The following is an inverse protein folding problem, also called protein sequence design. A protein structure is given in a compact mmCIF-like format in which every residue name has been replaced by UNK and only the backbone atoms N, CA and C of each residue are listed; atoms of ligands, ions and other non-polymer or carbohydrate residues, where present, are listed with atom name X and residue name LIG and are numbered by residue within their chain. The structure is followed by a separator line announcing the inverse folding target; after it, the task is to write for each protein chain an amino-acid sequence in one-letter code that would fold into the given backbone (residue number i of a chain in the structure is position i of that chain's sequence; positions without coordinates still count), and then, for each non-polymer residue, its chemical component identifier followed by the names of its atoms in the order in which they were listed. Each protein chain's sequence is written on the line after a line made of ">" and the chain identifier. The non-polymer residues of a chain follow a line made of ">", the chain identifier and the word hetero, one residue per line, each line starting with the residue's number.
data_IF_377424967440
#
_entry.id   IF_377424967440
#
_cell.length_a   1.000
_cell.length_b   1.000
_cell.length_c   1.000
_cell.angle_alpha   90.00
_cell.angle_beta   90.00
_cell.angle_gamma   90.00
#
_symmetry.space_group_name_H-M   'P 1'
#
loop_
_entity.id
_entity.type
_entity.pdbx_description
1 polymer ?
#
# COMPACT_ATOMS: atom_id res chain seq x y z
N UNK A 1 1.68 21.90 -66.73
CA UNK A 1 2.24 21.45 -65.68
C UNK A 1 1.08 19.60 -65.14
N UNK A 2 2.46 18.33 -65.35
CA UNK A 2 1.64 17.16 -65.58
C UNK A 2 0.72 16.57 -64.24
N UNK A 3 -0.82 16.59 -64.44
CA UNK A 3 -1.86 15.70 -63.93
C UNK A 3 -1.18 14.57 -63.28
N UNK A 4 -0.88 14.57 -62.18
CA UNK A 4 -0.24 13.01 -61.92
C UNK A 4 -1.93 12.13 -61.92
N UNK A 5 -2.32 11.51 -62.45
CA UNK A 5 -3.27 10.04 -62.58
C UNK A 5 -3.08 9.58 -61.60
N UNK A 6 -4.10 9.37 -60.33
CA UNK A 6 -4.11 8.68 -58.86
C UNK A 6 -4.20 7.49 -59.39
N UNK A 7 -3.34 6.57 -59.15
CA UNK A 7 -3.23 5.19 -59.49
C UNK A 7 -4.40 4.21 -58.03
N UNK A 8 -5.57 3.92 -58.21
CA UNK A 8 -6.34 3.37 -57.17
C UNK A 8 -6.04 1.71 -56.58
N UNK A 9 -4.91 1.12 -57.44
CA UNK A 9 -4.30 -0.25 -57.04
C UNK A 9 -3.22 0.57 -55.62
N UNK A 10 -2.54 1.80 -55.85
CA UNK A 10 -1.86 2.15 -54.56
C UNK A 10 -2.27 2.46 -53.37
N UNK A 11 -3.65 2.80 -53.54
CA UNK A 11 -4.65 3.17 -51.83
C UNK A 11 -4.97 2.08 -51.41
N UNK A 12 -5.58 1.04 -52.28
CA UNK A 12 -5.60 -0.45 -52.12
C UNK A 12 -4.57 -1.00 -51.02
N UNK A 13 -3.42 -1.02 -51.90
CA UNK A 13 -2.26 -2.02 -51.61
C UNK A 13 -1.62 -1.29 -50.16
N UNK A 14 -1.79 0.60 -50.04
CA UNK A 14 -1.82 0.91 -48.56
C UNK A 14 -2.59 0.51 -47.47
N UNK A 15 -3.73 0.55 -48.09
CA UNK A 15 -4.84 0.38 -47.17
C UNK A 15 -4.85 -1.09 -46.40
N UNK A 16 -4.21 -2.18 -47.45
CA UNK A 16 -4.14 -3.43 -46.90
C UNK A 16 -3.21 -3.11 -45.75
N UNK A 17 -2.08 -2.68 -46.33
CA UNK A 17 -0.60 -2.74 -45.62
C UNK A 17 -0.79 -2.03 -44.10
N UNK A 18 -1.72 -1.18 -43.83
CA UNK A 18 -2.00 -0.39 -43.01
C UNK A 18 -2.52 -1.45 -41.79
N UNK A 19 -3.66 -2.12 -42.23
CA UNK A 19 -4.22 -3.62 -41.86
C UNK A 19 -3.67 -4.83 -41.33
N UNK A 20 -2.59 -5.02 -41.97
CA UNK A 20 -1.45 -5.98 -41.44
C UNK A 20 -0.84 -5.38 -40.66
N UNK A 21 -0.41 -3.94 -40.78
CA UNK A 21 0.15 -3.49 -39.62
C UNK A 21 -0.19 -3.27 -37.87
N UNK A 22 -1.80 -3.26 -38.28
CA UNK A 22 -2.44 -3.65 -36.61
C UNK A 22 -2.39 -4.72 -35.84
N UNK A 23 -1.80 -6.05 -36.79
CA UNK A 23 -2.41 -7.40 -36.23
C UNK A 23 -0.43 -7.91 -36.24
N UNK A 24 0.33 -6.77 -36.37
CA UNK A 24 1.62 -7.53 -36.31
C UNK A 24 1.95 -7.27 -34.95
N UNK A 25 1.31 -6.58 -33.59
CA UNK A 25 2.20 -6.06 -32.92
C UNK A 25 2.01 -6.93 -31.44
N UNK A 26 0.79 -7.93 -31.25
CA UNK A 26 0.18 -8.99 -30.07
C UNK A 26 1.65 -10.30 -30.40
N UNK A 27 2.38 -10.13 -30.76
CA UNK A 27 3.10 -11.18 -30.53
C UNK A 27 4.04 -10.70 -28.68
N UNK A 28 3.50 -10.49 -27.57
CA UNK A 28 4.08 -10.15 -26.75
C UNK A 28 4.06 -11.87 -26.25
N UNK A 29 5.04 -11.44 -26.11
CA UNK A 29 5.64 -12.82 -24.88
C UNK A 29 5.10 -13.41 -24.48
N UNK A 30 4.20 -15.12 -24.57
CA UNK A 30 3.84 -16.10 -23.23
C UNK A 30 4.75 -15.86 -22.20
N UNK A 31 5.03 -14.95 -21.52
CA UNK A 31 5.09 -15.08 -19.93
C UNK A 31 4.07 -15.23 -19.75
N UNK A 32 3.51 -16.39 -18.83
CA UNK A 32 2.56 -16.87 -18.16
C UNK A 32 2.65 -15.49 -17.05
N UNK A 33 1.23 -14.60 -17.63
CA UNK A 33 1.05 -13.34 -16.53
C UNK A 33 0.47 -14.17 -15.29
N UNK A 34 1.57 -15.04 -14.96
CA UNK A 34 0.68 -15.00 -13.14
C UNK A 34 0.53 -13.61 -12.77
N UNK A 35 -0.70 -13.31 -12.46
CA UNK A 35 -1.36 -12.41 -11.88
C UNK A 35 -1.13 -12.09 -10.75
N UNK A 36 0.76 -11.58 -10.21
CA UNK A 36 0.70 -11.25 -8.84
C UNK A 36 -0.02 -9.74 -9.13
N UNK A 37 -1.10 -10.16 -8.05
CA UNK A 37 -2.33 -8.95 -7.62
C UNK A 37 -1.12 -8.30 -6.84
N UNK A 38 -0.44 -7.30 -7.23
CA UNK A 38 0.38 -6.39 -6.78
C UNK A 38 0.17 -6.23 -5.50
N UNK A 39 0.43 -6.63 -4.23
CA UNK A 39 0.35 -6.21 -2.70
C UNK A 39 0.35 -4.84 -2.12
N UNK A 40 0.87 -4.20 -3.12
CA UNK A 40 0.80 -2.51 -3.46
C UNK A 40 -0.25 -2.08 -4.66
N UNK A 41 -0.38 -1.06 -4.71
CA UNK A 41 -0.48 -0.12 -6.09
C UNK A 41 0.90 0.20 -6.87
N UNK A 42 0.93 0.42 -8.09
CA UNK A 42 2.05 0.76 -8.40
C UNK A 42 1.85 2.43 -8.16
N UNK A 43 1.06 3.52 -8.13
CA UNK A 43 1.47 4.71 -7.41
C UNK A 43 0.47 4.56 -6.14
N UNK A 44 0.52 5.29 -5.61
CA UNK A 44 0.16 5.22 -3.70
C UNK A 44 0.21 6.92 -3.41
N UNK A 45 -1.47 7.14 -3.34
CA UNK A 45 -1.19 7.98 -2.24
C UNK A 45 -1.93 7.88 -0.88
N UNK A 46 -0.83 8.01 0.01
CA UNK A 46 -1.06 7.43 1.74
C UNK A 46 -1.80 7.94 2.58
N UNK A 47 -2.37 7.37 3.37
CA UNK A 47 -3.35 8.49 4.80
C UNK A 47 -2.65 7.25 5.40
N UNK A 48 -2.09 7.99 6.88
CA UNK A 48 -1.78 7.66 8.28
C UNK A 48 -2.62 8.02 8.90
N UNK A 49 -3.14 6.76 9.34
CA UNK A 49 -4.05 6.93 10.48
C UNK A 49 -3.76 6.71 11.87
N UNK A 50 -3.26 8.06 13.21
CA UNK A 50 -2.67 7.59 13.92
C UNK A 50 -3.82 7.18 14.87
N UNK A 51 -3.98 6.26 15.30
CA UNK A 51 -5.27 4.99 16.30
C UNK A 51 -4.63 5.99 17.71
N UNK A 52 -3.79 6.04 17.73
CA UNK A 52 -3.58 6.94 19.72
C UNK A 52 -4.40 8.19 19.49
N UNK A 53 -4.76 9.01 18.74
CA UNK A 53 -5.43 10.28 18.68
C UNK A 53 -6.81 9.45 18.13
N UNK A 54 -7.69 8.57 19.22
CA UNK A 54 -8.78 7.97 19.04
C UNK A 54 -10.08 9.06 18.59
N UNK A 55 -10.33 9.84 19.39
CA UNK A 55 -11.43 10.75 18.77
C UNK A 55 -11.42 11.30 17.19
N UNK A 56 -10.13 11.83 16.90
CA UNK A 56 -9.73 11.84 15.65
C UNK A 56 -9.87 10.80 14.51
N UNK A 57 -9.52 9.95 15.08
CA UNK A 57 -9.82 8.59 14.07
C UNK A 57 -11.15 8.10 13.63
N UNK A 58 -12.41 7.95 15.08
CA UNK A 58 -13.71 7.80 15.05
C UNK A 58 -14.76 8.73 13.95
N UNK A 59 -13.69 10.24 13.62
CA UNK A 59 -14.94 10.77 12.36
C UNK A 59 -14.38 10.69 11.01
N UNK A 60 -13.17 10.07 11.43
CA UNK A 60 -12.82 9.78 9.85
C UNK A 60 -13.63 8.96 8.95
N UNK A 61 -14.56 9.46 7.75
CA UNK A 61 -14.76 8.40 7.12
C UNK A 61 -13.79 8.39 6.08
N UNK A 62 -13.87 6.51 5.33
CA UNK A 62 -12.75 6.10 4.50
C UNK A 62 -13.58 6.03 3.52
N UNK A 63 -14.97 6.00 3.02
CA UNK A 63 -15.19 6.66 1.69
C UNK A 63 -14.74 8.20 1.33
N UNK A 64 -14.71 8.91 1.73
CA UNK A 64 -14.48 10.51 1.80
C UNK A 64 -13.11 10.20 1.54
N UNK A 65 -11.84 9.84 2.30
CA UNK A 65 -10.79 9.23 2.18
C UNK A 65 -10.43 8.77 0.79
N UNK A 66 -11.30 7.73 0.31
CA UNK A 66 -10.70 7.27 -0.62
C UNK A 66 -11.46 7.96 -2.18
N UNK A 67 -12.66 9.03 -2.01
CA UNK A 67 -13.03 9.79 -2.81
C UNK A 67 -12.03 10.77 -3.57
N UNK A 68 -10.99 11.39 -2.13
CA UNK A 68 -10.16 12.32 -2.28
C UNK A 68 -9.13 11.91 -3.08
N UNK A 69 -9.09 10.46 -3.15
CA UNK A 69 -8.19 10.04 -4.13
C UNK A 69 -6.74 8.82 -3.61
N UNK A 70 -6.76 8.70 -2.07
CA UNK A 70 -6.48 7.51 -1.22
C UNK A 70 -6.07 6.70 -1.97
N UNK A 71 -5.61 5.58 -1.84
CA UNK A 71 -5.82 4.24 -2.33
C UNK A 71 -5.22 3.42 -1.12
N UNK A 72 -4.26 3.79 -0.53
CA UNK A 72 -3.53 3.06 0.51
C UNK A 72 -4.00 3.71 2.21
N UNK A 73 -3.97 2.85 2.86
CA UNK A 73 -3.84 3.41 4.17
C UNK A 73 -3.07 2.90 5.30
N UNK A 74 -2.46 3.51 6.26
CA UNK A 74 -1.20 2.87 7.19
C UNK A 74 -2.16 3.11 8.18
N UNK A 75 -2.06 1.89 9.97
CA UNK A 75 -2.58 2.18 10.47
C UNK A 75 -1.61 2.09 11.47
N UNK A 76 -1.47 3.43 12.16
CA UNK A 76 -0.18 3.29 12.82
C UNK A 76 -0.43 4.02 14.43
N UNK A 77 0.01 3.65 15.49
CA UNK A 77 1.06 2.19 15.56
C UNK A 77 0.32 0.99 16.31
N UNK A 78 0.39 -0.48 15.77
CA UNK A 78 0.54 -1.43 16.63
C UNK A 78 1.70 -1.53 17.33
N UNK A 79 1.15 -1.28 18.86
CA UNK A 79 2.53 -2.24 19.81
C UNK A 79 2.52 -2.78 19.69
N UNK A 80 4.25 -3.03 19.68
CA UNK A 80 4.74 -4.20 20.07
C UNK A 80 5.94 -4.16 21.39
N UNK A 81 5.34 -5.05 22.18
CA UNK A 81 5.69 -5.35 23.66
C UNK A 81 6.27 -6.79 23.73
N UNK A 82 7.65 -6.83 23.67
CA UNK A 82 8.62 -8.35 23.52
C UNK A 82 8.49 -8.64 22.43
N UNK A 83 7.18 -10.03 22.50
CA UNK A 83 6.66 -10.86 21.41
C UNK A 83 5.10 -10.47 21.37
N UNK A 84 4.62 -9.36 22.21
CA UNK A 84 3.40 -9.33 21.53
C UNK A 84 2.81 -8.10 21.22
N UNK A 85 1.94 -7.94 20.05
CA UNK A 85 0.91 -6.75 19.52
C UNK A 85 -0.12 -6.95 19.71
N UNK A 86 -0.71 -5.71 19.34
CA UNK A 86 -1.81 -5.23 20.02
C UNK A 86 -2.05 -3.59 19.07
N UNK A 87 -2.98 -3.58 19.14
CA UNK A 87 -3.50 -2.20 18.96
C UNK A 87 -3.36 -0.96 19.76
N UNK A 88 -3.84 -1.69 21.11
CA UNK A 88 -3.62 -1.01 22.49
C UNK A 88 -3.04 -1.77 23.32
N UNK A 89 -2.21 -1.25 24.41
CA UNK A 89 -1.72 -2.17 25.40
C UNK A 89 -2.96 -2.77 26.86
N UNK A 90 -4.11 -2.52 26.48
CA UNK A 90 -4.92 -2.95 27.21
C UNK A 90 -6.27 -3.38 26.73
N UNK A 91 -6.61 -4.39 26.21
CA UNK A 91 -7.85 -5.00 25.19
C UNK A 91 -9.01 -4.03 25.30
N UNK A 92 -8.97 -2.94 24.57
CA UNK A 92 -9.51 -1.83 24.49
C UNK A 92 -11.28 -2.19 23.79
N UNK A 93 -12.16 -1.72 24.20
CA UNK A 93 -13.48 -1.14 23.11
C UNK A 93 -13.18 -0.57 21.84
N UNK A 94 -11.68 0.40 21.87
CA UNK A 94 -11.34 1.30 20.71
C UNK A 94 -10.45 -0.09 19.69
N UNK A 95 -10.60 -1.39 20.36
CA UNK A 95 -9.75 -1.66 18.70
C UNK A 95 -10.63 -2.76 17.42
N UNK A 96 -11.82 -2.41 18.29
CA UNK A 96 -13.42 -2.63 17.02
C UNK A 96 -13.26 -1.35 16.48
N UNK A 97 -13.09 -0.56 16.81
CA UNK A 97 -13.21 0.92 15.80
C UNK A 97 -12.23 0.71 14.69
N UNK A 98 -11.04 0.32 15.31
CA UNK A 98 -9.92 0.41 14.41
C UNK A 98 -9.52 -0.49 13.16
N UNK A 99 -10.39 -1.84 13.81
CA UNK A 99 -10.78 -3.29 13.16
C UNK A 99 -12.13 -2.96 11.84
N UNK A 100 -12.89 -1.92 12.60
CA UNK A 100 -13.89 -1.55 11.50
C UNK A 100 -13.43 -0.24 10.60
N UNK A 101 -12.58 0.16 10.49
CA UNK A 101 -11.74 1.35 9.68
C UNK A 101 -10.89 0.34 9.02
N UNK A 102 -10.42 -0.70 9.05
CA UNK A 102 -9.69 -1.32 8.19
C UNK A 102 -10.68 -2.00 7.32
N UNK A 103 -11.79 -2.62 7.97
CA UNK A 103 -12.90 -3.75 7.34
C UNK A 103 -13.32 -2.78 6.09
N UNK A 104 -13.51 -1.05 6.55
CA UNK A 104 -14.14 -0.45 5.36
C UNK A 104 -13.09 -0.14 4.41
N UNK A 105 -11.72 0.40 4.52
CA UNK A 105 -10.79 0.27 3.67
C UNK A 105 -10.79 -0.78 2.61
N UNK A 106 -10.18 -1.48 3.08
CA UNK A 106 -10.61 -3.11 2.14
C UNK A 106 -11.82 -3.21 1.61
N UNK A 107 -12.79 -3.09 2.13
CA UNK A 107 -14.06 -3.12 1.14
C UNK A 107 -14.31 -2.20 -0.07
N UNK A 108 -13.00 -1.07 0.45
CA UNK A 108 -13.74 0.09 -0.92
C UNK A 108 -12.18 -0.05 -2.05
N UNK A 109 -11.43 -1.25 -1.52
CA UNK A 109 -10.27 -1.69 -2.64
C UNK A 109 -9.62 -0.95 -1.88
N UNK A 110 -9.23 -0.48 -1.20
CA UNK A 110 -8.00 0.35 -0.30
C UNK A 110 -7.17 -0.65 -0.07
N UNK A 111 -5.57 -0.46 -0.05
CA UNK A 111 -4.65 -1.32 0.58
C UNK A 111 -4.74 -0.75 2.16
N UNK A 112 -4.23 -2.08 3.27
CA UNK A 112 -3.89 -1.37 4.24
C UNK A 112 -3.12 -1.92 4.54
N UNK A 113 -1.77 -1.43 5.41
CA UNK A 113 -0.81 -1.56 5.95
C UNK A 113 -0.82 -0.94 7.33
N UNK A 114 -0.13 -2.12 7.66
CA UNK A 114 0.06 -1.96 9.57
C UNK A 114 1.58 -1.63 9.91
N UNK A 115 1.68 -0.17 10.53
CA UNK A 115 2.99 -0.09 11.22
C UNK A 115 2.95 -0.83 12.76
N UNK A 116 4.26 -0.83 12.93
CA UNK A 116 4.91 -1.64 14.00
C UNK A 116 5.52 -0.91 14.60
N UNK A 117 5.42 -0.61 15.79
CA UNK A 117 6.47 0.83 16.92
C UNK A 117 5.26 0.68 18.04
N UNK A 118 6.05 1.69 18.79
CA UNK A 118 5.18 2.62 19.92
C UNK A 118 6.50 3.71 20.36
N UNK A 119 5.69 4.34 21.09
CA UNK A 119 6.42 5.23 22.00
C UNK A 119 7.93 5.27 21.76
N UNK A 120 8.49 4.07 22.55
CA UNK A 120 9.65 3.78 22.67
C UNK A 120 10.43 3.88 21.18
N UNK A 121 9.81 3.32 20.38
CA UNK A 121 10.75 3.24 19.11
C UNK A 121 10.44 4.32 17.92
N UNK A 122 9.32 5.44 18.47
CA UNK A 122 9.19 6.10 17.47
C UNK A 122 10.66 7.31 17.99
N UNK A 123 10.85 8.15 16.47
CA UNK A 123 11.68 9.19 16.67
C UNK A 123 11.00 10.35 17.21
N UNK A 124 11.27 10.98 18.10
CA UNK A 124 10.25 12.56 17.95
C UNK A 124 11.37 13.93 18.14
N UNK A 125 11.07 14.55 17.69
CA UNK A 125 12.05 15.59 17.26
C UNK A 125 12.42 16.46 18.25
N UNK A 126 11.60 16.31 19.29
CA UNK A 126 12.32 17.21 20.73
C UNK A 126 12.72 16.14 21.41
N UNK A 127 13.30 15.28 21.16
CA UNK A 127 14.70 14.38 21.88
C UNK A 127 15.77 15.46 21.82
N UNK A 128 16.13 16.10 22.97
CA UNK A 128 17.06 16.81 23.44
C UNK A 128 18.38 16.03 23.11
N UNK A 129 19.88 16.74 22.49
CA UNK A 129 21.04 16.04 22.24
C UNK A 129 21.47 15.17 23.41
N UNK A 130 20.72 15.55 24.99
CA UNK A 130 20.69 14.11 26.04
C UNK A 130 19.12 13.49 26.36
N UNK A 131 18.84 13.34 25.20
CA UNK A 131 17.80 12.41 25.74
C UNK A 131 18.36 10.95 25.18
N UNK A 132 17.24 9.50 25.84
CA UNK A 132 17.67 8.65 25.13
C UNK A 132 17.54 8.37 23.84
N UNK A 133 17.96 7.92 22.83
CA UNK A 133 17.61 7.68 21.29
C UNK A 133 16.69 6.23 21.40
N UNK A 134 16.19 6.44 20.36
CA UNK A 134 14.41 5.82 20.01
C UNK A 134 14.85 4.36 20.61
N UNK A 135 14.34 3.24 20.98
CA UNK A 135 14.88 1.93 21.35
C UNK A 135 14.79 1.17 20.02
N UNK A 136 15.55 0.76 19.24
CA UNK A 136 15.46 0.16 18.23
C UNK A 136 14.85 -1.17 17.83
N UNK A 137 13.34 -1.60 17.85
CA UNK A 137 12.80 -2.76 18.01
C UNK A 137 13.84 -4.08 16.78
N UNK A 138 14.35 -5.07 17.67
CA UNK A 138 14.92 -5.45 17.34
C UNK A 138 16.64 -5.53 17.59
N UNK A 139 17.05 -4.48 17.65
CA UNK A 139 18.21 -4.13 17.76
C UNK A 139 19.37 -5.31 18.94
N UNK A 140 18.83 -5.59 20.04
CA UNK A 140 19.28 -6.14 21.28
C UNK A 140 18.38 -7.87 21.31
N UNK A 141 17.69 -8.31 20.09
CA UNK A 141 17.42 -9.46 19.92
C UNK A 141 18.17 -10.35 19.12
N UNK A 142 18.14 -11.94 20.16
CA UNK A 142 18.81 -12.81 18.84
C UNK A 142 17.53 -13.02 18.14
N UNK A 143 18.16 -14.35 16.55
CA UNK A 143 17.84 -14.82 16.02
C UNK A 143 16.40 -15.35 16.20
N UNK A 144 16.74 -16.00 17.13
CA UNK A 144 15.54 -17.04 17.60
C UNK A 144 13.99 -15.87 18.01
N UNK A 145 14.44 -14.87 18.62
CA UNK A 145 13.64 -13.50 18.92
C UNK A 145 13.22 -12.99 17.51
N UNK A 146 13.99 -12.71 17.42
CA UNK A 146 13.69 -11.54 15.61
C UNK A 146 12.85 -12.50 14.71
N UNK A 147 13.21 -13.81 14.67
CA UNK A 147 11.88 -14.88 14.25
C UNK A 147 10.72 -15.23 14.70
N UNK A 148 10.73 -15.38 16.12
CA UNK A 148 8.98 -15.07 16.60
C UNK A 148 9.12 -14.32 16.50
N UNK A 149 9.29 -13.01 16.86
CA UNK A 149 8.78 -11.38 16.15
C UNK A 149 7.70 -11.34 15.05
N UNK A 150 8.87 -11.42 13.77
CA UNK A 150 8.04 -11.59 12.11
C UNK A 150 7.10 -12.90 12.09
N UNK A 151 6.83 -13.67 12.83
CA UNK A 151 5.99 -14.59 13.24
C UNK A 151 4.76 -13.78 13.67
N UNK A 152 4.38 -13.41 14.94
CA UNK A 152 3.97 -12.53 14.93
C UNK A 152 3.39 -11.55 14.96
N UNK A 153 4.08 -10.64 13.63
CA UNK A 153 3.77 -9.89 13.05
C UNK A 153 2.62 -9.98 11.72
N UNK A 154 3.34 -11.36 10.94
CA UNK A 154 2.38 -12.25 10.29
C UNK A 154 1.15 -12.99 10.78
N UNK A 155 1.26 -12.76 12.14
CA UNK A 155 -0.21 -14.00 12.69
C UNK A 155 -1.23 -12.98 12.63
N UNK A 156 -1.08 -11.77 13.45
CA UNK A 156 -1.68 -10.42 13.89
C UNK A 156 -2.36 -9.82 12.44
#
# INVERSE_FOLDING_TARGET
>A
MKNMTYNPFIKFFLFIFCISLTFATTKGSNNANIYINSLLSKRMLVGFLNIEDFFSTLKINIQKVKDDGYNTIVISDAYVSESKISFYQNNDTREYHILDKIHQAKKLGMKVLLSFGGSKNTFHPNINKDGQDPEILGKDMSNAQINNLAKNIIFF
#
